data_IF_496864132960
#
_entry.id   IF_496864132960
#
_cell.length_a   1.000
_cell.length_b   1.000
_cell.length_c   1.000
_cell.angle_alpha   90.00
_cell.angle_beta   90.00
_cell.angle_gamma   90.00
#
_symmetry.space_group_name_H-M   'P 1'
#
loop_
_entity.id
_entity.type
_entity.pdbx_description
1 polymer ?
#
# COMPACT_ATOMS: atom_id res chain seq x y z
N UNK A 1 -10.46 12.76 6.16
CA UNK A 1 -10.84 13.17 6.82
C UNK A 1 -12.28 13.27 7.59
N UNK A 2 -12.47 12.76 9.07
CA UNK A 2 -13.78 12.53 9.65
C UNK A 2 -14.06 13.54 10.78
N UNK A 3 -15.53 13.88 11.53
CA UNK A 3 -14.93 14.72 12.67
C UNK A 3 -14.80 13.97 13.85
N UNK A 4 -14.02 14.79 14.14
CA UNK A 4 -12.74 15.06 15.62
C UNK A 4 -13.20 13.47 16.95
N UNK A 5 -15.01 13.85 16.94
CA UNK A 5 -15.58 13.61 18.09
C UNK A 5 -15.63 12.09 17.84
N UNK A 6 -15.26 11.48 16.71
CA UNK A 6 -15.38 10.06 16.54
C UNK A 6 -13.86 8.93 16.64
N UNK A 7 -12.66 10.20 16.49
CA UNK A 7 -11.58 9.98 17.39
C UNK A 7 -11.67 9.96 18.86
N UNK A 8 -12.15 10.97 19.33
CA UNK A 8 -12.36 11.42 21.03
C UNK A 8 -13.25 10.03 21.53
N UNK A 9 -14.34 9.84 20.96
CA UNK A 9 -14.80 8.53 21.29
C UNK A 9 -15.22 6.80 21.60
N UNK A 10 -14.37 6.81 19.61
CA UNK A 10 -13.78 5.47 19.63
C UNK A 10 -12.62 5.35 19.44
N UNK A 11 -11.40 6.10 18.98
CA UNK A 11 -10.44 6.13 19.20
C UNK A 11 -9.83 6.23 17.69
N UNK A 12 -10.63 6.23 16.50
CA UNK A 12 -10.93 6.20 15.18
C UNK A 12 -9.35 6.67 14.73
N UNK A 13 -8.54 6.49 14.57
CA UNK A 13 -7.22 7.35 13.67
C UNK A 13 -6.59 6.14 12.64
N UNK A 14 -5.59 6.81 12.25
CA UNK A 14 -4.35 5.78 11.58
C UNK A 14 -3.57 5.53 12.19
N UNK A 15 -3.60 3.99 12.43
CA UNK A 15 -2.79 3.16 13.34
C UNK A 15 -1.59 2.40 12.19
N UNK A 16 -1.66 2.50 11.60
CA UNK A 16 -0.56 1.49 10.33
C UNK A 16 -0.27 0.37 10.90
N UNK A 17 0.31 -0.47 9.99
CA UNK A 17 0.02 -2.03 10.28
C UNK A 17 2.10 -2.36 9.56
N UNK A 18 2.54 -3.56 10.10
CA UNK A 18 3.60 -3.75 9.20
C UNK A 18 5.01 -3.31 10.64
N UNK A 19 4.33 -2.34 11.86
CA UNK A 19 5.37 -1.66 12.46
C UNK A 19 6.54 -2.29 12.54
N UNK A 20 6.87 -3.29 13.20
CA UNK A 20 8.21 -4.20 13.34
C UNK A 20 8.63 -3.91 12.19
N UNK A 21 8.84 -4.63 10.89
CA UNK A 21 9.48 -4.38 9.89
C UNK A 21 9.48 -3.27 9.26
N UNK A 22 8.64 -2.19 9.07
CA UNK A 22 8.83 -0.67 9.05
C UNK A 22 10.09 0.13 10.16
N UNK A 23 9.64 -0.44 11.34
CA UNK A 23 10.67 0.22 12.55
C UNK A 23 12.20 -0.45 11.49
N UNK A 24 12.27 -2.00 11.70
CA UNK A 24 13.26 -2.27 11.93
C UNK A 24 13.91 -1.66 10.37
N UNK A 25 13.81 -1.82 9.51
CA UNK A 25 14.30 -1.93 7.71
C UNK A 25 14.36 -0.14 7.99
N UNK A 26 13.56 0.74 8.23
CA UNK A 26 14.41 2.24 7.96
C UNK A 26 15.34 2.67 9.12
N UNK A 27 15.78 1.84 9.96
CA UNK A 27 16.92 1.62 11.00
C UNK A 27 17.98 1.06 10.06
N UNK A 28 17.89 0.00 9.42
CA UNK A 28 19.02 -0.82 9.41
C UNK A 28 19.66 -0.25 7.91
N UNK A 29 18.41 0.50 6.91
CA UNK A 29 18.12 1.46 5.70
C UNK A 29 19.84 2.71 6.13
N UNK A 30 18.99 3.29 7.40
CA UNK A 30 20.13 4.62 7.93
C UNK A 30 21.40 4.06 7.88
N UNK A 31 21.81 3.14 8.68
CA UNK A 31 23.04 2.21 9.29
C UNK A 31 23.92 1.85 7.89
N UNK A 32 23.43 0.83 6.85
CA UNK A 32 23.83 0.72 5.48
C UNK A 32 23.60 1.71 4.83
N UNK A 33 23.63 2.96 4.82
CA UNK A 33 23.10 4.09 3.65
C UNK A 33 24.15 4.91 4.41
N UNK A 34 24.84 4.92 5.57
CA UNK A 34 25.87 5.81 6.68
C UNK A 34 24.90 7.04 6.82
N UNK A 35 23.58 7.35 6.73
CA UNK A 35 22.79 8.57 6.89
C UNK A 35 23.04 8.83 8.13
N UNK A 36 22.55 10.18 8.73
CA UNK A 36 22.53 10.85 9.97
C UNK A 36 21.51 10.30 10.64
N UNK A 37 21.29 9.29 11.68
CA UNK A 37 20.30 8.70 12.30
C UNK A 37 19.70 9.41 13.52
N UNK A 38 19.51 10.81 13.00
CA UNK A 38 18.71 12.03 13.71
C UNK A 38 17.75 12.73 12.57
N UNK A 39 17.87 12.38 11.70
CA UNK A 39 17.05 13.42 10.34
C UNK A 39 17.40 12.79 9.09
N UNK A 40 17.70 11.66 9.04
CA UNK A 40 17.68 11.27 7.86
C UNK A 40 16.02 10.29 7.43
N UNK A 41 16.07 10.79 6.13
CA UNK A 41 14.29 10.23 5.68
C UNK A 41 14.04 9.18 4.94
N UNK A 42 13.62 8.30 5.22
CA UNK A 42 13.57 6.82 4.80
C UNK A 42 12.38 6.68 4.56
N UNK A 43 11.98 6.20 3.27
CA UNK A 43 10.57 5.47 2.61
C UNK A 43 11.05 4.40 2.95
N UNK A 44 10.24 3.30 3.11
CA UNK A 44 9.85 1.72 3.51
C UNK A 44 8.79 0.71 2.66
N UNK A 45 9.12 0.29 1.46
CA UNK A 45 8.18 -0.35 1.07
C UNK A 45 7.80 -1.91 0.97
N UNK A 46 7.18 -1.69 2.01
CA UNK A 46 6.57 -3.59 2.56
C UNK A 46 6.11 -4.24 0.88
N UNK A 47 6.21 -5.27 0.74
CA UNK A 47 5.62 -5.59 -0.42
C UNK A 47 5.01 -6.67 -0.81
N UNK A 48 4.30 -7.42 0.38
CA UNK A 48 3.76 -8.51 0.27
C UNK A 48 2.54 -8.65 -0.21
N UNK A 49 1.87 -9.96 0.26
CA UNK A 49 0.51 -10.05 -0.38
C UNK A 49 -0.45 -9.15 0.30
N UNK A 50 -0.22 -8.91 1.52
CA UNK A 50 -0.34 -7.51 2.53
C UNK A 50 0.71 -6.46 2.15
N UNK A 51 0.51 -5.41 1.75
CA UNK A 51 1.06 -3.97 1.24
C UNK A 51 1.13 -3.09 1.71
N UNK A 52 2.31 -2.05 2.56
CA UNK A 52 2.56 -0.78 2.80
C UNK A 52 3.54 -0.24 2.72
N UNK A 53 3.74 0.89 2.83
CA UNK A 53 4.40 1.94 2.79
C UNK A 53 4.32 2.61 4.14
N UNK A 54 5.68 3.57 3.92
CA UNK A 54 6.09 4.11 5.37
C UNK A 54 6.62 5.32 5.29
N UNK A 55 6.42 6.42 5.74
CA UNK A 55 7.77 7.64 5.62
C UNK A 55 8.48 7.62 7.00
N UNK A 56 9.48 7.40 7.49
CA UNK A 56 10.19 7.65 8.28
C UNK A 56 11.44 9.10 8.77
N UNK A 57 11.44 9.64 9.86
CA UNK A 57 12.15 10.35 10.00
C UNK A 57 13.21 10.32 11.15
N UNK A 58 14.53 10.12 10.93
CA UNK A 58 15.35 9.74 12.43
C UNK A 58 14.73 8.39 12.90
N UNK A 59 14.20 7.26 11.92
CA UNK A 59 13.72 6.44 12.24
C UNK A 59 12.45 6.04 13.14
N UNK A 60 11.57 7.29 12.87
CA UNK A 60 10.71 7.51 13.84
C UNK A 60 9.50 7.42 12.24
N UNK A 61 8.69 6.97 12.69
CA UNK A 61 7.39 7.14 11.18
C UNK A 61 6.73 7.98 11.89
N UNK A 62 6.39 9.07 10.15
CA UNK A 62 6.01 9.90 10.41
C UNK A 62 4.67 9.70 9.59
N UNK A 63 4.55 8.71 8.92
CA UNK A 63 3.51 8.53 8.21
C UNK A 63 2.85 7.21 7.56
N UNK A 64 2.00 6.18 7.80
CA UNK A 64 2.21 5.04 7.13
C UNK A 64 0.73 5.21 6.18
N UNK A 65 0.64 4.27 5.10
CA UNK A 65 -0.46 3.81 4.13
C UNK A 65 -1.50 3.44 4.43
N UNK A 66 -1.36 2.40 5.66
CA UNK A 66 -2.39 1.61 5.95
C UNK A 66 -3.04 2.60 7.54
N UNK A 67 -4.57 2.50 7.56
CA UNK A 67 -5.31 3.36 8.52
C UNK A 67 -5.49 2.62 9.56
N UNK A 68 -6.73 2.55 9.71
CA UNK A 68 -7.52 1.84 11.08
C UNK A 68 -7.23 0.69 10.90
N UNK A 69 -7.28 -0.17 9.85
CA UNK A 69 -7.34 -1.22 9.15
C UNK A 69 -6.39 -1.42 8.52
N UNK A 70 -5.67 -2.48 8.11
CA UNK A 70 -4.78 -2.95 7.18
C UNK A 70 -5.83 -3.29 5.56
N UNK A 71 -6.11 -2.48 5.34
CA UNK A 71 -7.55 -2.25 3.94
C UNK A 71 -6.91 -0.79 3.27
N UNK A 72 -6.56 0.42 3.92
CA UNK A 72 -6.49 1.56 2.98
C UNK A 72 -5.03 1.55 2.71
N UNK A 73 -4.75 1.80 1.51
CA UNK A 73 -3.43 2.44 1.39
C UNK A 73 -2.70 1.77 0.03
N UNK A 74 -1.96 0.87 -0.18
CA UNK A 74 -1.93 0.43 -1.63
C UNK A 74 -2.82 -0.96 -2.17
N UNK A 75 -3.05 -0.89 -3.04
CA UNK A 75 -2.98 -2.42 -3.87
C UNK A 75 -2.54 -2.98 -3.66
N UNK A 76 -3.06 -4.55 -2.91
CA UNK A 76 -2.53 -5.59 -2.43
C UNK A 76 -3.09 -6.88 -3.31
N UNK A 77 -2.68 -7.99 -2.71
CA UNK A 77 -2.68 -9.06 -3.84
C UNK A 77 -4.10 -9.34 -3.95
N UNK A 78 -5.00 -9.44 -2.13
CA UNK A 78 -6.54 -9.14 -2.29
C UNK A 78 -7.35 -8.05 -1.90
N UNK A 79 -6.89 -7.12 -1.49
CA UNK A 79 -6.99 -5.61 -1.03
C UNK A 79 -7.46 -5.04 -1.82
N UNK A 80 -8.36 -3.89 -1.64
CA UNK A 80 -8.61 -2.93 -2.35
C UNK A 80 -7.63 -2.13 -2.60
N UNK A 81 -7.13 -1.58 -1.16
CA UNK A 81 -6.07 -0.08 -1.25
C UNK A 81 -7.22 1.10 -0.87
N UNK A 82 -6.91 2.24 -1.33
CA UNK A 82 -7.61 3.16 -1.30
C UNK A 82 -8.66 3.45 -2.79
N UNK A 83 -9.66 3.63 -2.14
CA UNK A 83 -11.16 3.88 -2.94
C UNK A 83 -11.80 5.18 -2.71
N UNK A 84 -12.97 5.64 -3.37
CA UNK A 84 -14.05 6.22 -3.41
C UNK A 84 -14.45 5.93 -2.33
N UNK A 85 -15.02 6.60 -1.23
CA UNK A 85 -16.05 6.03 -0.17
C UNK A 85 -17.42 5.82 -0.71
N UNK A 86 -17.97 6.66 -1.49
CA UNK A 86 -19.32 6.72 -2.28
C UNK A 86 -19.36 5.46 -3.23
N UNK A 87 -18.26 4.55 -3.28
CA UNK A 87 -18.32 3.61 -4.04
C UNK A 87 -18.92 2.51 -3.31
N UNK A 88 -18.66 1.99 -2.43
CA UNK A 88 -19.48 1.67 -1.27
C UNK A 88 -21.03 1.49 -0.67
N UNK A 89 -21.82 2.74 -0.94
CA UNK A 89 -23.36 3.00 -1.35
C UNK A 89 -23.87 2.59 -2.27
N UNK A 90 -22.66 2.78 -3.45
CA UNK A 90 -23.05 2.67 -4.62
C UNK A 90 -23.50 1.35 -5.10
N UNK A 91 -22.28 0.31 -4.62
CA UNK A 91 -22.09 -1.23 -4.56
C UNK A 91 -23.21 -1.74 -4.08
N UNK A 92 -23.36 -1.62 -2.60
CA UNK A 92 -24.22 -2.27 -2.04
C UNK A 92 -25.56 -1.85 -2.45
N UNK A 93 -25.89 -0.99 -3.07
CA UNK A 93 -27.36 -0.74 -3.43
C UNK A 93 -27.82 -0.99 -4.62
N UNK A 94 -26.96 -1.50 -5.42
CA UNK A 94 -26.93 -1.99 -7.52
C UNK A 94 -26.62 -3.68 -6.94
N UNK A 95 -25.76 -4.07 -6.10
CA UNK A 95 -25.53 -5.60 -5.86
C UNK A 95 -26.25 -6.30 -4.51
N UNK A 96 -27.07 -5.22 -3.80
CA UNK A 96 -28.45 -5.84 -2.89
C UNK A 96 -27.09 -6.35 -1.69
N UNK A 97 -26.06 -5.70 -1.42
CA UNK A 97 -25.44 -6.46 -0.52
C UNK A 97 -25.16 -5.32 1.03
N UNK A 98 -25.15 -6.16 2.37
CA UNK A 98 -24.97 -5.66 3.56
C UNK A 98 -23.41 -4.83 3.07
N UNK A 99 -23.22 -3.57 4.37
CA UNK A 99 -21.56 -3.10 4.39
C UNK A 99 -20.46 -4.10 4.54
N UNK A 100 -21.14 -5.22 5.20
CA UNK A 100 -20.15 -6.24 6.14
C UNK A 100 -19.90 -7.41 4.57
N UNK A 101 -20.51 -7.23 3.77
CA UNK A 101 -20.45 -8.12 2.20
C UNK A 101 -19.26 -7.25 1.48
N UNK A 102 -19.38 -6.11 1.35
CA UNK A 102 -18.89 -5.13 0.60
C UNK A 102 -17.54 -4.94 0.88
N UNK A 103 -17.40 -4.71 2.55
CA UNK A 103 -15.89 -5.27 3.15
C UNK A 103 -15.35 -6.34 3.13
N UNK A 104 -16.00 -7.31 2.67
CA UNK A 104 -15.33 -8.57 2.64
C UNK A 104 -14.70 -8.69 1.25
N UNK A 105 -15.78 -8.45 0.28
CA UNK A 105 -15.05 -8.26 -1.26
C UNK A 105 -14.09 -7.56 -1.28
N UNK A 106 -14.03 -5.97 -0.71
CA UNK A 106 -12.68 -5.17 -0.61
C UNK A 106 -11.43 -5.60 -0.23
N UNK A 107 -11.66 -6.79 1.09
CA UNK A 107 -10.33 -7.71 1.59
C UNK A 107 -10.19 -8.54 0.95
N UNK A 108 -10.94 -9.49 0.26
CA UNK A 108 -11.12 -10.93 0.16
C UNK A 108 -10.80 -11.23 -1.45
N UNK A 109 -11.70 -10.32 -2.18
CA UNK A 109 -11.54 -10.32 -3.74
C UNK A 109 -11.53 -9.30 -4.73
N UNK A 110 -10.81 -8.07 -3.74
CA UNK A 110 -10.34 -7.11 -4.98
C UNK A 110 -8.94 -7.17 -4.90
N UNK A 111 -8.29 -5.61 -4.93
CA UNK A 111 -6.48 -6.03 -4.71
C UNK A 111 -6.25 -6.32 -6.63
N UNK A 112 -5.18 -7.12 -6.64
CA UNK A 112 -4.58 -7.80 -8.02
C UNK A 112 -5.34 -8.56 -8.62
N UNK A 113 -5.47 -8.84 -7.68
CA UNK A 113 -6.86 -10.66 -7.68
C UNK A 113 -7.60 -9.96 -9.07
N UNK A 114 -8.50 -9.31 -7.70
CA UNK A 114 -9.88 -8.54 -8.61
C UNK A 114 -9.46 -7.66 -9.70
N UNK A 115 -8.67 -7.09 -10.01
CA UNK A 115 -8.36 -6.11 -11.31
C UNK A 115 -7.80 -6.75 -12.34
N UNK A 116 -6.84 -8.05 -11.84
CA UNK A 116 -6.77 -9.27 -13.20
C UNK A 116 -7.93 -10.17 -13.98
N UNK A 117 -8.94 -9.92 -12.75
CA UNK A 117 -10.11 -10.69 -13.51
C UNK A 117 -10.00 -12.23 -12.48
N UNK A 118 -9.48 -12.09 -11.72
CA UNK A 118 -9.55 -13.67 -11.06
C UNK A 118 -8.34 -14.52 -11.64
N UNK A 119 -7.22 -13.54 -12.53
CA UNK A 119 -6.00 -14.76 -12.83
C UNK A 119 -4.89 -15.08 -11.44
N UNK A 120 -4.92 -14.05 -11.06
CA UNK A 120 -3.68 -14.59 -9.19
C UNK A 120 -3.66 -12.88 -8.02
N UNK A 121 -3.48 -13.48 -6.95
CA UNK A 121 -3.18 -12.75 -5.88
C UNK A 121 -1.91 -12.89 -6.21
N UNK A 122 -0.88 -13.53 -7.15
CA UNK A 122 0.51 -13.89 -6.91
C UNK A 122 1.57 -12.95 -8.37
N UNK A 123 2.24 -12.06 -7.76
CA UNK A 123 2.72 -11.42 -8.44
C UNK A 123 4.01 -11.92 -9.63
N UNK A 124 4.26 -12.77 -9.46
CA UNK A 124 4.74 -13.95 -10.25
C UNK A 124 4.16 -14.17 -11.18
N UNK A 125 2.73 -15.01 -10.74
CA UNK A 125 1.88 -15.65 -11.72
C UNK A 125 1.07 -14.29 -13.37
N UNK A 126 0.94 -13.29 -12.26
CA UNK A 126 0.38 -12.11 -12.92
C UNK A 126 2.07 -11.60 -13.79
N UNK A 127 2.83 -11.46 -13.51
CA UNK A 127 4.27 -11.33 -14.48
C UNK A 127 4.30 -12.32 -15.91
N UNK A 128 4.05 -14.14 -15.24
CA UNK A 128 4.08 -14.86 -16.10
C UNK A 128 2.80 -14.78 -17.30
N UNK A 129 1.20 -14.24 -16.92
CA UNK A 129 0.45 -13.95 -17.49
C UNK A 129 0.95 -12.93 -18.56
N UNK A 130 1.42 -11.59 -18.29
CA UNK A 130 1.52 -10.92 -18.70
C UNK A 130 2.56 -10.64 -19.79
N UNK A 131 3.91 -11.81 -19.46
CA UNK A 131 4.96 -12.06 -20.98
C UNK A 131 4.03 -12.93 -21.20
N UNK A 132 3.06 -13.64 -21.33
CA UNK A 132 2.25 -14.36 -22.07
C UNK A 132 1.41 -13.40 -23.01
N UNK A 133 1.26 -12.09 -23.03
CA UNK A 133 0.43 -11.45 -23.58
C UNK A 133 -0.75 -11.05 -23.35
N UNK A 134 -0.98 -11.75 -22.06
CA UNK A 134 -2.36 -11.14 -21.45
C UNK A 134 -2.57 -9.46 -20.89
N UNK A 135 -3.04 -8.67 -21.98
CA UNK A 135 -3.26 -7.57 -21.17
C UNK A 135 -3.73 -6.83 -20.02
N UNK A 136 -4.95 -7.91 -19.55
CA UNK A 136 -5.30 -7.50 -18.08
C UNK A 136 -4.17 -7.88 -16.94
N UNK A 137 -3.60 -8.50 -17.21
CA UNK A 137 -2.33 -8.85 -16.38
C UNK A 137 -1.05 -7.78 -16.15
N UNK A 138 -1.00 -7.05 -17.34
CA UNK A 138 0.16 -5.82 -17.80
C UNK A 138 -0.56 -4.91 -17.02
N UNK A 139 -1.82 -4.28 -17.35
CA UNK A 139 -2.27 -3.27 -17.35
C UNK A 139 -2.73 -3.03 -15.49
N UNK A 140 -2.69 -4.23 -14.57
CA UNK A 140 -2.76 -4.62 -13.37
C UNK A 140 -1.32 -4.12 -12.54
N UNK A 141 -0.32 -5.02 -13.20
CA UNK A 141 0.92 -4.64 -13.03
C UNK A 141 1.34 -3.39 -12.77
N UNK A 142 1.10 -2.37 -14.01
CA UNK A 142 1.52 -1.00 -14.26
C UNK A 142 0.27 -0.21 -13.68
N UNK A 143 -0.84 -0.72 -13.09
CA UNK A 143 -1.26 0.46 -11.72
C UNK A 143 -1.00 0.22 -10.34
N UNK A 144 -0.72 -1.46 -9.81
CA UNK A 144 -0.06 -1.50 -8.92
C UNK A 144 1.82 -0.56 -8.94
N UNK A 145 2.16 -1.04 -9.56
CA UNK A 145 3.92 0.03 -9.54
C UNK A 145 3.26 1.66 -9.43
N UNK A 146 2.13 2.05 -10.37
CA UNK A 146 1.32 3.20 -10.24
C UNK A 146 1.44 3.88 -8.65
N UNK A 147 0.64 2.94 -8.38
CA UNK A 147 -0.02 3.16 -6.90
C UNK A 147 1.21 3.42 -6.11
N UNK A 148 2.14 2.68 -6.06
CA UNK A 148 3.17 2.65 -5.09
C UNK A 148 4.39 3.77 -5.39
N UNK A 149 4.93 4.22 -6.78
CA UNK A 149 5.11 5.46 -6.87
C UNK A 149 4.69 6.71 -6.49
N UNK A 150 3.24 6.59 -6.49
CA UNK A 150 1.92 8.08 -5.68
C UNK A 150 2.23 7.84 -4.47
N UNK A 151 2.72 6.80 -3.93
CA UNK A 151 2.78 6.95 -1.88
C UNK A 151 4.20 7.55 -2.03
N UNK A 152 4.67 6.84 -3.28
CA UNK A 152 6.62 6.98 -2.91
C UNK A 152 6.73 9.07 -2.96
N UNK A 153 5.88 9.38 -4.20
CA UNK A 153 6.27 10.54 -4.13
C UNK A 153 5.47 11.80 -2.88
N UNK A 154 3.91 11.12 -2.32
CA UNK A 154 3.45 11.38 -1.63
C UNK A 154 4.12 11.82 -0.65
N UNK A 155 4.65 11.06 0.29
CA UNK A 155 5.87 11.31 1.43
C UNK A 155 7.33 11.79 1.15
N UNK A 156 7.61 11.42 -0.02
CA UNK A 156 8.93 12.78 -0.33
C UNK A 156 8.25 13.90 0.12
N UNK A 157 7.42 14.44 -0.96
CA UNK A 157 6.76 15.81 -0.56
C UNK A 157 6.35 15.91 1.13
N UNK A 158 5.56 14.97 1.46
CA UNK A 158 5.61 14.83 2.55
C UNK A 158 6.46 15.30 4.41
N UNK A 159 7.84 14.51 3.46
CA UNK A 159 8.84 15.25 4.76
C UNK A 159 9.76 15.94 3.92
N UNK A 160 9.56 17.05 2.92
CA UNK A 160 10.33 17.74 1.93
C UNK A 160 11.77 17.08 2.08
N UNK A 161 11.61 15.98 1.05
CA UNK A 161 12.80 15.25 0.87
C UNK A 161 12.66 13.73 1.31
N UNK A 162 14.24 12.67 0.40
CA UNK A 162 13.96 11.48 0.83
C UNK A 162 15.54 11.13 0.67
N UNK A 163 16.22 10.44 1.41
CA UNK A 163 17.49 10.33 1.42
C UNK A 163 17.58 8.55 0.84
N UNK A 164 16.45 7.99 1.46
CA UNK A 164 16.52 6.73 1.00
C UNK A 164 15.31 5.83 0.27
N UNK A 165 15.20 5.12 0.38
CA UNK A 165 13.87 4.08 -0.91
C UNK A 165 14.07 2.82 -0.33
N UNK A 166 13.88 1.88 0.58
CA UNK A 166 13.78 0.63 0.47
C UNK A 166 12.83 -0.42 0.84
N UNK A 167 13.07 -1.45 -0.12
CA UNK A 167 11.92 -2.49 -0.80
C UNK A 167 12.36 -3.81 0.23
N UNK A 168 11.15 -4.57 0.86
CA UNK A 168 10.79 -5.12 1.39
C UNK A 168 10.09 -6.48 0.58
N UNK A 169 10.39 -8.31 0.41
CA UNK A 169 9.63 -8.64 -0.18
C UNK A 169 9.35 -9.17 -1.81
N UNK A 170 9.57 -7.49 -2.54
CA UNK A 170 9.56 -7.42 -4.37
C UNK A 170 11.17 -7.31 -4.78
N UNK A 171 11.64 -8.25 -5.87
CA UNK A 171 12.22 -8.01 -6.51
C UNK A 171 11.22 -7.24 -7.67
N UNK A 172 11.04 -6.00 -7.65
CA UNK A 172 10.50 -5.69 -9.04
C UNK A 172 11.36 -5.73 -9.98
N UNK A 173 11.09 -6.15 -11.78
CA UNK A 173 12.17 -6.43 -12.51
C UNK A 173 12.42 -4.86 -12.14
N UNK A 174 13.27 -4.69 -12.33
CA UNK A 174 14.73 -3.55 -12.75
C UNK A 174 14.93 -3.21 -14.09
N UNK A 175 13.76 -2.80 -15.06
CA UNK A 175 13.89 -1.81 -16.22
C UNK A 175 15.08 -0.86 -15.68
N UNK A 176 16.20 -0.90 -15.86
CA UNK A 176 17.12 0.22 -16.18
C UNK A 176 16.70 1.34 -17.44
N UNK A 177 16.17 2.45 -17.38
CA UNK A 177 16.50 3.15 -18.14
C UNK A 177 16.81 4.31 -17.59
#
# INVERSE_FOLDING_TARGET
>A
AIPREYYEKYGVRRYGFHGTSHSFVSKETIKFANLDPKTAKVIVCHLGNGASISASIGGKCVDPSMGLTPLEGLIMGTRSGDLDPAILEFLCNHENLTISEMLNILNKKSGVLGMSGGISSDFRDLNAAANDGNEIAKVTLEAYAYRVAKYIGAYTAAMNGVDAVSYTHLTLPTNSR
#
